data_IF_478572782573
#
_entry.id   IF_478572782573
#
_cell.length_a   1.000
_cell.length_b   1.000
_cell.length_c   1.000
_cell.angle_alpha   90.00
_cell.angle_beta   90.00
_cell.angle_gamma   90.00
#
_symmetry.space_group_name_H-M   'P 1'
#
loop_
_entity.id
_entity.type
_entity.pdbx_description
1 polymer ?
#
# COMPACT_ATOMS: atom_id res chain seq x y z
N UNK A 1 -2.76 -5.39 15.67
CA UNK A 1 -3.65 -4.54 14.79
C UNK A 1 -4.11 -4.51 13.25
N UNK A 2 -3.27 -4.42 12.31
CA UNK A 2 -3.20 -5.40 11.13
C UNK A 2 -3.52 -6.00 10.97
N UNK A 3 -3.32 -7.34 12.23
CA UNK A 3 -4.07 -8.90 12.02
C UNK A 3 -5.51 -8.59 12.29
N UNK A 4 -6.13 -7.88 12.45
CA UNK A 4 -7.27 -7.37 13.11
C UNK A 4 -7.84 -6.55 11.63
N UNK A 5 -7.50 -5.46 10.91
CA UNK A 5 -7.63 -5.32 9.70
C UNK A 5 -7.86 -6.43 8.43
N UNK A 6 -6.55 -6.87 8.16
CA UNK A 6 -6.33 -7.83 7.06
C UNK A 6 -6.44 -9.19 7.73
N UNK A 7 -7.68 -9.64 8.91
CA UNK A 7 -7.35 -11.08 9.03
C UNK A 7 -6.35 -12.35 9.10
N UNK A 8 -4.54 -11.64 8.89
CA UNK A 8 -3.75 -12.21 8.65
C UNK A 8 -2.61 -11.75 10.09
N UNK A 9 -1.62 -12.77 10.22
CA UNK A 9 -0.76 -12.80 11.07
C UNK A 9 0.63 -12.08 10.06
N UNK A 10 1.75 -11.68 10.48
CA UNK A 10 3.07 -11.05 9.89
C UNK A 10 4.11 -10.64 10.61
N UNK A 11 5.23 -11.22 10.33
CA UNK A 11 6.31 -10.53 11.11
C UNK A 11 6.20 -8.83 11.44
N UNK A 12 6.20 -8.39 12.21
CA UNK A 12 6.14 -7.46 13.53
C UNK A 12 6.92 -6.46 12.73
N UNK A 13 8.62 -6.62 12.75
CA UNK A 13 9.15 -5.87 11.97
C UNK A 13 9.17 -5.55 10.46
N UNK A 14 8.79 -6.19 9.84
CA UNK A 14 7.90 -5.43 8.37
C UNK A 14 6.65 -4.96 8.57
N UNK A 15 5.83 -5.50 9.28
CA UNK A 15 4.30 -4.54 9.47
C UNK A 15 4.59 -3.32 9.88
N UNK A 16 6.04 -2.79 10.98
CA UNK A 16 6.17 -1.80 11.17
C UNK A 16 6.62 -0.70 10.20
N UNK A 17 7.70 -1.40 9.31
CA UNK A 17 8.60 -0.70 8.13
C UNK A 17 7.60 -0.34 7.01
N UNK A 18 6.49 -1.05 7.01
CA UNK A 18 5.26 -0.98 6.06
C UNK A 18 4.21 0.53 6.36
N UNK A 19 4.50 0.78 7.63
CA UNK A 19 3.93 1.44 7.96
C UNK A 19 4.72 3.15 8.67
N UNK A 20 5.60 3.04 8.32
CA UNK A 20 6.60 3.95 8.76
C UNK A 20 6.97 4.87 7.37
N UNK A 21 6.61 5.55 7.44
CA UNK A 21 6.58 7.06 6.37
C UNK A 21 7.82 7.60 6.41
N UNK A 22 8.75 7.79 5.19
CA UNK A 22 10.12 8.48 5.50
C UNK A 22 10.27 9.77 6.20
N UNK A 23 9.44 10.33 6.23
CA UNK A 23 9.30 11.66 7.29
C UNK A 23 9.33 11.58 8.53
N UNK A 24 8.85 10.29 8.80
CA UNK A 24 9.30 9.83 10.42
C UNK A 24 10.58 9.44 10.23
N UNK A 25 11.34 8.63 9.44
CA UNK A 25 12.52 8.36 9.66
C UNK A 25 13.44 9.59 9.82
N UNK A 26 13.07 10.13 8.92
CA UNK A 26 14.21 11.68 8.69
C UNK A 26 13.88 12.58 10.02
N UNK A 27 12.77 12.67 10.58
CA UNK A 27 12.95 13.58 12.10
C UNK A 27 13.37 12.62 13.29
N UNK A 28 12.98 11.43 13.03
CA UNK A 28 13.82 10.62 14.03
C UNK A 28 15.13 10.33 13.91
N UNK A 29 15.68 10.90 12.90
CA UNK A 29 17.29 10.87 12.53
C UNK A 29 17.52 9.33 12.51
N UNK A 30 16.78 8.09 12.20
CA UNK A 30 16.83 6.41 12.02
C UNK A 30 17.34 6.90 10.52
N UNK A 31 17.84 5.46 9.82
CA UNK A 31 17.98 4.46 8.99
C UNK A 31 17.10 4.91 8.14
N UNK A 32 17.54 5.37 6.38
CA UNK A 32 16.38 5.40 5.84
C UNK A 32 15.91 4.08 5.56
N UNK A 33 16.65 3.21 5.90
CA UNK A 33 15.84 1.90 5.18
C UNK A 33 14.85 1.36 6.55
N UNK A 34 14.72 2.19 6.85
CA UNK A 34 13.31 1.92 8.10
C UNK A 34 12.10 2.17 7.81
N UNK A 35 11.72 3.25 6.80
CA UNK A 35 10.71 3.49 6.37
C UNK A 35 10.12 2.54 5.13
N UNK A 36 9.18 2.38 4.72
CA UNK A 36 8.08 1.67 3.81
C UNK A 36 8.90 1.59 2.77
N UNK A 37 9.94 2.65 2.02
CA UNK A 37 10.06 3.08 0.20
C UNK A 37 10.48 1.46 -0.28
N UNK A 38 11.31 0.56 0.38
CA UNK A 38 11.60 -0.57 -0.41
C UNK A 38 10.29 -1.72 -0.46
N UNK A 39 9.35 -1.60 0.71
CA UNK A 39 8.60 -2.29 0.65
C UNK A 39 7.30 -2.17 -0.53
N UNK A 40 6.99 -0.91 -0.81
CA UNK A 40 6.51 -0.08 -1.69
C UNK A 40 7.11 -0.34 -3.13
N UNK A 41 8.18 -0.65 -3.43
CA UNK A 41 8.26 -1.16 -4.50
C UNK A 41 8.54 -2.21 -4.97
N UNK A 42 8.43 -3.60 -3.83
CA UNK A 42 8.14 -4.64 -4.37
C UNK A 42 6.48 -4.96 -4.23
N UNK A 43 6.07 -3.82 -3.20
CA UNK A 43 4.73 -4.24 -2.99
C UNK A 43 3.69 -3.96 -4.48
N UNK A 44 4.12 -2.86 -5.09
CA UNK A 44 3.46 -2.54 -6.03
C UNK A 44 3.55 -3.56 -7.04
N UNK A 45 4.69 -4.25 -7.31
CA UNK A 45 4.41 -5.70 -8.30
C UNK A 45 3.98 -6.67 -7.97
N UNK A 46 3.30 -7.19 -6.45
CA UNK A 46 2.59 -8.03 -6.15
C UNK A 46 1.21 -7.78 -6.41
N UNK A 47 0.58 -5.91 -6.04
CA UNK A 47 -0.54 -5.79 -6.22
C UNK A 47 -0.62 -5.84 -7.73
N UNK A 48 0.18 -5.46 -8.61
CA UNK A 48 -0.01 -5.42 -10.49
C UNK A 48 -0.75 -7.04 -10.46
N UNK A 49 0.32 -7.69 -9.64
CA UNK A 49 0.37 -9.70 -10.27
C UNK A 49 -1.04 -10.23 -9.81
N UNK A 50 -1.75 -9.85 -8.26
CA UNK A 50 -3.21 -10.25 -8.02
C UNK A 50 -4.05 -9.82 -8.54
N UNK A 51 -3.68 -8.20 -9.58
CA UNK A 51 -4.81 -7.70 -10.17
C UNK A 51 -4.94 -8.33 -11.23
N UNK A 52 -3.65 -8.67 -11.45
CA UNK A 52 -3.67 -9.24 -13.15
C UNK A 52 -4.64 -10.74 -13.02
N UNK A 53 -3.99 -11.31 -12.25
CA UNK A 53 -5.04 -12.77 -11.74
C UNK A 53 -6.42 -12.72 -11.86
N UNK A 54 -6.98 -11.74 -10.57
CA UNK A 54 -8.14 -11.66 -10.37
C UNK A 54 -8.54 -11.17 -11.88
N UNK A 55 -8.33 -10.22 -12.45
CA UNK A 55 -9.59 -9.78 -13.78
C UNK A 55 -8.92 -10.72 -14.71
N UNK A 56 -8.01 -11.48 -15.19
CA UNK A 56 -8.27 -12.48 -15.76
C UNK A 56 -9.07 -13.67 -15.65
N UNK A 57 -9.43 -14.04 -14.43
CA UNK A 57 -10.01 -15.12 -14.07
C UNK A 57 -11.58 -14.41 -13.94
N UNK A 58 -11.54 -13.70 -13.62
CA UNK A 58 -12.95 -12.55 -13.52
C UNK A 58 -13.78 -12.46 -15.13
N UNK A 59 -13.15 -11.90 -15.78
CA UNK A 59 -13.07 -11.78 -17.13
C UNK A 59 -12.58 -12.30 -18.11
N UNK A 60 -12.82 -13.85 -18.44
CA UNK A 60 -12.20 -14.47 -19.56
C UNK A 60 -12.25 -14.49 -20.96
N UNK A 61 -13.22 -13.33 -21.39
CA UNK A 61 -13.36 -12.99 -22.63
C UNK A 61 -13.28 -11.50 -22.97
N UNK A 62 -12.68 -10.53 -21.97
CA UNK A 62 -12.16 -9.54 -22.19
C UNK A 62 -10.90 -9.36 -23.06
N UNK A 63 -10.84 -8.46 -23.91
CA UNK A 63 -9.21 -8.60 -24.67
C UNK A 63 -7.96 -7.60 -23.89
N UNK A 64 -6.92 -8.12 -23.74
CA UNK A 64 -5.95 -7.68 -22.74
C UNK A 64 -5.81 -5.73 -22.89
N UNK A 65 -5.98 -5.24 -24.02
CA UNK A 65 -6.42 -3.71 -23.52
C UNK A 65 -7.47 -3.48 -22.68
N UNK A 66 -8.65 -3.98 -22.46
CA UNK A 66 -9.61 -3.67 -21.19
C UNK A 66 -9.24 -3.75 -20.12
N UNK A 67 -8.33 -5.42 -20.22
CA UNK A 67 -7.87 -5.68 -18.79
C UNK A 67 -6.85 -4.89 -18.40
N UNK A 68 -6.06 -4.13 -19.37
CA UNK A 68 -5.07 -3.02 -18.89
C UNK A 68 -5.60 -1.96 -18.34
N UNK A 69 -6.77 -1.86 -18.92
CA UNK A 69 -7.60 -0.39 -18.80
C UNK A 69 -8.01 -0.35 -17.24
N UNK A 70 -8.73 -1.69 -17.30
CA UNK A 70 -9.20 -1.49 -15.99
C UNK A 70 -8.01 -1.99 -14.68
N UNK A 71 -7.33 -2.87 -14.70
CA UNK A 71 -6.04 -2.68 -13.75
C UNK A 71 -5.18 -1.56 -13.00
N UNK A 72 -5.22 -0.73 -14.43
CA UNK A 72 -4.58 0.87 -14.15
C UNK A 72 -5.41 1.75 -13.16
N UNK A 73 -7.32 1.54 -12.95
CA UNK A 73 -8.12 2.11 -12.20
C UNK A 73 -7.79 1.31 -11.07
N UNK A 74 -7.77 0.57 -10.84
CA UNK A 74 -7.73 -0.67 -9.66
C UNK A 74 -6.19 -0.62 -8.69
N UNK A 75 -5.27 -0.12 -9.07
CA UNK A 75 -4.19 0.13 -8.78
C UNK A 75 -3.76 1.90 -8.68
N UNK A 76 -4.26 2.48 -9.13
CA UNK A 76 -4.21 3.66 -8.94
C UNK A 76 -4.43 4.52 -7.89
N UNK A 77 -3.35 5.38 -7.13
CA UNK A 77 -3.34 5.95 -6.45
C UNK A 77 -4.57 6.50 -5.94
N UNK A 78 -5.29 6.90 -6.86
CA UNK A 78 -6.80 7.98 -6.37
C UNK A 78 -7.75 6.62 -5.65
N UNK A 79 -7.76 5.48 -6.00
CA UNK A 79 -8.27 4.26 -5.48
C UNK A 79 -7.53 3.57 -4.39
N UNK A 80 -6.06 3.20 -4.48
CA UNK A 80 -5.97 3.05 -3.11
C UNK A 80 -5.40 3.77 -2.19
N UNK A 81 -5.54 5.12 -2.20
CA UNK A 81 -6.01 6.18 -1.07
C UNK A 81 -7.62 6.20 -0.43
N UNK A 82 -8.32 6.14 -1.13
CA UNK A 82 -9.82 5.62 -0.92
C UNK A 82 -9.84 4.30 -0.38
N UNK A 83 -9.20 3.15 -0.27
CA UNK A 83 -9.16 2.34 0.64
C UNK A 83 -8.71 2.77 1.84
N UNK A 84 -7.11 2.78 1.15
CA UNK A 84 -6.55 3.43 2.86
C UNK A 84 -7.52 3.90 4.11
N UNK A 85 -7.97 5.19 2.96
CA UNK A 85 -8.89 5.79 4.25
C UNK A 85 -10.21 5.03 4.95
N UNK A 86 -10.38 4.03 3.80
CA UNK A 86 -11.86 3.57 4.70
C UNK A 86 -11.57 2.56 5.63
N UNK A 87 -10.12 1.51 5.26
CA UNK A 87 -9.56 1.02 6.44
C UNK A 87 -8.79 1.58 7.61
N UNK A 88 -8.85 2.67 7.23
CA UNK A 88 -8.12 3.44 9.03
C UNK A 88 -6.74 3.10 8.48
N UNK A 89 -6.08 2.96 7.22
CA UNK A 89 -4.73 3.17 7.82
C UNK A 89 -4.23 4.08 7.51
N UNK A 90 -4.53 5.26 7.20
CA UNK A 90 -3.85 6.49 7.62
C UNK A 90 -3.58 6.37 9.01
N UNK A 91 -4.24 6.19 10.00
CA UNK A 91 -4.64 6.03 11.67
C UNK A 91 -2.86 5.47 11.80
N UNK A 92 -3.02 4.53 11.32
CA UNK A 92 -1.49 3.43 11.37
C UNK A 92 -0.12 3.74 10.86
N UNK A 93 -0.13 4.57 10.11
CA UNK A 93 1.14 5.41 9.62
C UNK A 93 1.54 6.10 10.25
N UNK A 94 3.12 5.87 10.53
CA UNK A 94 4.17 6.54 11.62
C UNK A 94 4.47 8.02 9.80
N UNK A 95 4.67 9.25 10.42
CA UNK A 95 4.51 9.53 9.87
C UNK A 95 5.21 11.54 10.49
N UNK A 96 5.86 12.68 10.58
CA UNK A 96 6.13 13.59 10.95
C UNK A 96 4.93 14.42 11.67
N UNK A 97 4.84 14.99 12.40
CA UNK A 97 3.88 15.83 13.09
C UNK A 97 3.63 17.15 11.74
N UNK A 98 4.46 17.50 11.18
CA UNK A 98 4.64 18.75 10.38
C UNK A 98 3.53 18.39 8.79
N UNK A 99 3.38 16.94 8.84
CA UNK A 99 2.78 16.54 7.65
C UNK A 99 1.74 15.88 7.80
N UNK A 100 1.49 15.50 9.25
CA UNK A 100 0.18 14.86 9.40
C UNK A 100 -0.79 16.65 9.74
N UNK A 101 -0.31 17.56 10.08
CA UNK A 101 -1.03 18.80 10.17
C UNK A 101 -1.10 19.56 8.80
N UNK A 102 -0.58 19.04 7.70
CA UNK A 102 -0.57 19.60 6.37
C UNK A 102 -1.80 18.74 5.59
N UNK A 103 -1.77 17.29 6.08
CA UNK A 103 -2.87 16.38 5.10
C UNK A 103 -4.14 17.09 6.17
#
# INVERSE_FOLDING_TARGET
MLSKVFGVEGDSELIDKALTHPSFTKEQNLDSLQCYERLEFFGDSVLKLFSSKLLYEIYPEYPEGDLSKIRSILVSDNILSKVALEIGLDKLIKHCLFIILLG
#
